data_IF_745064178063
#
_entry.id   IF_745064178063
#
_cell.length_a   1.000
_cell.length_b   1.000
_cell.length_c   1.000
_cell.angle_alpha   90.00
_cell.angle_beta   90.00
_cell.angle_gamma   90.00
#
_symmetry.space_group_name_H-M   'P 1'
#
loop_
_entity.id
_entity.type
_entity.pdbx_description
1 polymer ?
#
# COMPACT_ATOMS: atom_id res chain seq x y z
N UNK A 1 7.57 3.67 13.57
CA UNK A 1 8.49 4.87 12.16
C UNK A 1 9.86 3.87 12.63
N UNK A 2 10.34 4.04 11.37
CA UNK A 2 11.81 3.60 10.90
C UNK A 2 12.85 4.25 11.40
N UNK A 3 13.98 4.21 12.44
CA UNK A 3 14.41 4.62 13.38
C UNK A 3 15.30 5.60 12.19
N UNK A 4 15.60 5.13 11.32
CA UNK A 4 16.21 6.34 10.22
C UNK A 4 15.48 7.68 9.56
N UNK A 5 14.04 7.77 10.26
CA UNK A 5 13.36 9.08 9.58
C UNK A 5 12.99 10.01 10.70
N UNK A 6 13.16 11.10 10.43
CA UNK A 6 13.06 12.38 11.62
C UNK A 6 11.43 12.23 11.33
N UNK A 7 11.15 12.52 12.42
CA UNK A 7 9.42 12.67 12.63
C UNK A 7 9.02 13.86 11.92
N UNK A 8 7.87 12.94 11.08
CA UNK A 8 7.18 14.28 9.95
C UNK A 8 6.10 14.86 10.47
N UNK A 9 6.11 16.39 10.51
CA UNK A 9 5.05 16.96 10.39
C UNK A 9 3.78 16.76 9.75
N UNK A 10 2.57 17.01 10.33
CA UNK A 10 1.09 16.43 9.69
C UNK A 10 1.07 16.90 8.21
N UNK A 11 1.82 18.36 7.99
CA UNK A 11 1.36 18.88 6.59
C UNK A 11 2.06 17.60 5.59
N UNK A 12 3.44 17.71 6.19
CA UNK A 12 4.40 16.47 5.28
C UNK A 12 3.65 15.34 4.78
N UNK A 13 3.26 14.50 6.26
CA UNK A 13 2.93 13.38 6.11
C UNK A 13 1.51 13.58 5.17
N UNK A 14 0.88 14.21 5.57
CA UNK A 14 -0.55 14.37 4.05
C UNK A 14 -0.03 14.49 2.49
N UNK A 15 0.92 15.23 2.19
CA UNK A 15 1.47 15.39 1.04
C UNK A 15 2.17 14.00 0.76
N UNK A 16 2.86 13.11 1.57
CA UNK A 16 3.68 12.32 1.38
C UNK A 16 2.28 11.27 0.91
N UNK A 17 1.17 10.79 1.30
CA UNK A 17 0.34 9.91 1.47
C UNK A 17 -0.70 10.45 0.30
N UNK A 18 -0.82 11.90 -0.24
CA UNK A 18 -1.39 11.89 -1.48
C UNK A 18 -0.58 11.41 -2.55
N UNK A 19 1.29 11.56 -2.97
CA UNK A 19 1.79 11.38 -3.64
C UNK A 19 2.12 10.10 -3.80
N UNK A 20 1.29 9.15 -2.69
CA UNK A 20 1.89 7.64 -2.57
C UNK A 20 0.10 6.98 -3.61
N UNK A 21 -0.21 7.26 -3.20
CA UNK A 21 -2.03 7.51 -4.06
C UNK A 21 -1.77 7.75 -5.41
N UNK A 22 -1.55 8.82 -5.47
CA UNK A 22 -1.47 9.51 -6.97
C UNK A 22 -0.24 8.18 -7.79
N UNK A 23 0.48 7.86 -7.01
CA UNK A 23 1.80 7.22 -8.12
C UNK A 23 0.68 5.82 -8.50
N UNK A 24 0.40 5.43 -7.10
CA UNK A 24 -0.38 4.05 -7.26
C UNK A 24 -1.51 4.16 -8.81
N UNK A 25 -1.78 4.78 -8.58
CA UNK A 25 -3.06 5.18 -9.49
C UNK A 25 -2.73 5.62 -11.08
N UNK A 26 -1.47 6.10 -11.16
CA UNK A 26 -0.62 6.47 -12.20
C UNK A 26 -0.25 5.48 -13.44
N UNK A 27 -0.11 4.07 -12.31
CA UNK A 27 0.74 2.70 -12.51
C UNK A 27 -0.40 1.67 -12.41
N UNK A 28 -1.72 1.54 -13.24
CA UNK A 28 -2.23 0.42 -12.95
C UNK A 28 -1.55 -1.16 -13.29
N UNK A 29 -0.75 -0.93 -14.34
CA UNK A 29 0.47 -2.10 -14.18
C UNK A 29 1.00 -2.37 -13.11
N UNK A 30 1.24 -2.11 -12.11
CA UNK A 30 1.86 -2.96 -11.10
C UNK A 30 0.94 -3.76 -10.43
N UNK A 31 1.80 -4.81 -9.90
CA UNK A 31 1.50 -5.68 -9.03
C UNK A 31 0.48 -5.07 -7.52
N UNK A 32 0.07 -5.73 -7.33
CA UNK A 32 0.09 -5.43 -5.81
C UNK A 32 1.21 -5.81 -4.87
N UNK A 33 2.23 -6.31 -5.21
CA UNK A 33 3.43 -6.33 -4.07
C UNK A 33 3.96 -5.11 -4.38
N UNK A 34 4.06 -4.40 -5.61
CA UNK A 34 4.86 -3.09 -6.10
C UNK A 34 4.00 -1.53 -5.45
N UNK A 35 2.86 -1.97 -5.38
CA UNK A 35 1.75 -0.82 -5.16
C UNK A 35 2.05 -0.88 -3.56
N UNK A 36 1.83 -2.50 -2.59
CA UNK A 36 2.06 -2.17 -1.45
C UNK A 36 3.50 -1.61 -0.75
N UNK A 37 4.17 -2.21 -1.46
CA UNK A 37 5.69 -1.73 -1.23
C UNK A 37 6.22 -0.29 -1.62
N UNK A 38 5.36 0.43 -2.66
CA UNK A 38 5.62 1.74 -2.56
C UNK A 38 4.94 2.88 -1.72
N UNK A 39 3.60 2.46 -1.52
CA UNK A 39 2.94 3.06 -0.64
C UNK A 39 3.33 3.38 0.83
N UNK A 40 3.98 1.94 1.32
CA UNK A 40 5.07 1.84 2.45
C UNK A 40 5.72 2.47 2.12
N UNK A 41 6.78 2.93 1.24
CA UNK A 41 7.99 3.46 1.16
C UNK A 41 7.91 5.23 1.59
N UNK A 42 6.76 5.36 0.14
CA UNK A 42 6.79 6.90 0.01
C UNK A 42 6.09 7.45 1.46
N UNK A 43 5.26 6.61 1.89
CA UNK A 43 4.60 7.43 3.66
C UNK A 43 5.48 7.14 4.69
N UNK A 44 7.07 6.70 4.64
CA UNK A 44 7.97 5.89 5.56
C UNK A 44 7.60 4.88 6.75
N UNK A 45 6.66 3.95 6.27
CA UNK A 45 5.85 3.22 7.19
C UNK A 45 6.45 1.94 7.47
N UNK A 46 6.35 1.45 8.67
CA UNK A 46 7.09 -0.13 8.34
C UNK A 46 6.15 -0.95 8.25
N UNK A 47 6.33 -2.18 7.92
CA UNK A 47 5.36 -3.17 7.76
C UNK A 47 4.10 -3.53 9.03
N UNK A 48 5.04 -3.68 10.30
CA UNK A 48 4.15 -3.41 11.38
C UNK A 48 2.48 -2.42 11.00
N UNK A 49 3.03 -1.02 11.17
CA UNK A 49 2.26 -0.01 11.01
C UNK A 49 1.02 -0.38 9.72
N UNK A 50 1.67 0.01 8.87
CA UNK A 50 0.72 -0.52 7.63
C UNK A 50 -0.26 -1.91 7.81
N UNK A 51 0.26 -2.80 8.53
CA UNK A 51 -0.82 -3.64 9.36
C UNK A 51 -1.81 -3.56 10.23
N UNK A 52 -1.67 -2.47 10.98
CA UNK A 52 -1.89 -2.23 11.87
C UNK A 52 -2.91 -1.33 11.90
N UNK A 53 -2.76 -0.46 10.94
CA UNK A 53 -3.86 0.27 10.62
C UNK A 53 -5.02 -0.18 9.92
N UNK A 54 -4.26 -1.35 8.54
CA UNK A 54 -5.30 -2.08 8.37
C UNK A 54 -5.91 -2.60 8.58
N UNK A 55 -5.70 -3.04 10.00
CA UNK A 55 -6.55 -4.38 11.05
C UNK A 55 -6.12 -5.57 10.10
N UNK A 56 -4.45 -6.03 10.11
CA UNK A 56 -4.48 -6.99 9.36
C UNK A 56 -3.58 -7.81 10.34
N UNK A 57 -3.05 -9.20 10.09
CA UNK A 57 -1.51 -9.67 10.54
C UNK A 57 -0.66 -9.39 9.84
N UNK A 58 0.04 -8.50 10.38
CA UNK A 58 1.78 -8.53 9.68
C UNK A 58 2.37 -9.26 8.67
N UNK A 59 2.33 -10.65 9.45
CA UNK A 59 3.01 -11.51 8.46
C UNK A 59 1.59 -11.34 6.73
N UNK A 60 0.67 -11.72 7.14
CA UNK A 60 -0.02 -11.34 5.86
C UNK A 60 0.42 -9.99 5.25
N UNK A 61 0.87 -9.06 5.56
CA UNK A 61 1.12 -7.97 4.77
C UNK A 61 2.62 -8.42 4.34
N UNK A 62 3.31 -9.23 5.15
CA UNK A 62 5.15 -9.41 4.69
C UNK A 62 4.76 -10.55 3.76
N UNK A 63 3.91 -11.24 3.80
CA UNK A 63 3.82 -12.48 2.68
C UNK A 63 3.39 -11.93 1.45
N UNK A 64 2.29 -10.47 1.22
CA UNK A 64 2.30 -10.01 -0.16
C UNK A 64 3.42 -9.22 -0.11
N UNK A 65 3.98 -8.47 0.55
CA UNK A 65 5.10 -7.49 0.17
C UNK A 65 6.55 -8.37 -0.04
N UNK A 66 6.34 -9.67 0.03
CA UNK A 66 7.90 -10.94 -0.37
C UNK A 66 6.97 -11.83 -1.62
N UNK A 67 5.57 -11.43 -2.03
CA UNK A 67 5.05 -12.12 -3.65
C UNK A 67 4.64 -13.64 -2.96
N UNK A 68 4.70 -14.15 -1.93
CA UNK A 68 4.31 -15.15 -1.46
C UNK A 68 2.58 -15.28 -1.23
N UNK A 69 1.97 -14.55 -1.21
CA UNK A 69 0.76 -14.13 -1.11
C UNK A 69 0.28 -13.10 -1.94
N UNK A 70 -1.15 -13.65 -3.12
CA UNK A 70 -1.33 -12.09 -3.54
C UNK A 70 -2.46 -11.72 -2.48
N UNK A 71 -3.05 -12.15 -1.03
CA UNK A 71 -4.28 -11.65 0.40
C UNK A 71 -5.74 -12.45 -0.84
N UNK A 72 -6.47 -12.42 0.00
CA UNK A 72 -8.12 -11.83 -0.21
C UNK A 72 -8.33 -10.87 -0.73
N UNK A 73 -9.40 -10.81 -1.23
CA UNK A 73 -10.20 -9.59 -2.05
C UNK A 73 -10.42 -9.01 -0.56
N UNK A 74 -10.85 -9.26 0.59
CA UNK A 74 -11.32 -8.56 2.30
C UNK A 74 -9.87 -8.36 2.53
N UNK A 75 -8.85 -9.45 2.51
CA UNK A 75 -7.59 -7.95 2.82
C UNK A 75 -7.27 -6.76 2.00
N UNK A 76 -7.40 -6.90 0.79
CA UNK A 76 -6.72 -6.46 -0.06
C UNK A 76 -7.63 -4.99 0.31
N UNK A 77 -8.87 -4.88 -0.02
CA UNK A 77 -9.55 -4.21 0.24
C UNK A 77 -9.33 -3.64 1.96
N UNK A 78 -9.06 -4.24 2.74
CA UNK A 78 -8.88 -3.64 4.23
C UNK A 78 -7.75 -2.34 4.06
N UNK A 79 -6.56 -3.33 3.22
CA UNK A 79 -5.48 -2.73 3.03
C UNK A 79 -5.57 -1.08 2.62
N UNK A 80 -6.11 -1.61 1.20
CA UNK A 80 -6.33 0.09 0.24
C UNK A 80 -7.50 0.84 1.29
N UNK A 81 -8.27 -0.11 2.16
CA UNK A 81 -9.21 0.98 2.39
C UNK A 81 -8.53 2.15 3.59
N UNK A 82 -7.39 1.66 4.45
CA UNK A 82 -6.67 2.93 5.10
C UNK A 82 -6.30 3.89 4.08
N UNK A 83 -5.85 3.51 2.76
CA UNK A 83 -6.11 5.24 1.69
C UNK A 83 -6.93 5.45 1.22
N UNK A 84 -8.38 5.22 1.56
CA UNK A 84 -9.53 5.40 0.80
C UNK A 84 -9.57 4.27 -0.52
N UNK A 85 -8.75 3.54 -0.78
CA UNK A 85 -8.67 3.12 -2.12
C UNK A 85 -9.82 1.51 -1.83
N UNK A 86 -10.10 1.27 -2.98
CA UNK A 86 -10.54 -0.42 -2.72
C UNK A 86 -10.17 -1.48 -4.53
N UNK A 87 -10.37 -2.37 -4.60
CA UNK A 87 -10.47 -3.18 -5.24
C UNK A 87 -11.53 -2.46 -6.06
N UNK A 88 -11.17 -2.96 -7.56
CA UNK A 88 -12.68 -2.59 -9.00
C UNK A 88 -12.26 -3.62 -9.81
N UNK A 89 -13.51 -3.71 -10.62
CA UNK A 89 -13.40 -4.86 -11.69
C UNK A 89 -13.35 -3.90 -13.10
N UNK A 90 -11.79 -4.05 -13.39
CA UNK A 90 -11.40 -3.01 -14.74
C UNK A 90 -11.77 -3.68 -15.76
N UNK A 91 -11.42 -3.22 -17.45
CA UNK A 91 -10.97 -3.88 -18.65
C UNK A 91 -9.46 -4.31 -18.68
N UNK A 92 -9.42 -5.80 -18.75
CA UNK A 92 -8.04 -6.26 -18.78
C UNK A 92 -7.36 -5.65 -19.96
N UNK A 93 -6.29 -4.67 -19.41
CA UNK A 93 -5.45 -4.20 -20.28
C UNK A 93 -5.00 -5.15 -21.52
N UNK A 94 -5.29 -4.85 -23.02
CA UNK A 94 -4.37 -5.47 -24.06
C UNK A 94 -3.27 -5.76 -23.63
N UNK A 95 -2.74 -6.78 -23.26
CA UNK A 95 -1.17 -6.89 -23.52
C UNK A 95 -1.17 -7.38 -24.87
N UNK A 96 0.17 -5.96 -25.24
CA UNK A 96 1.05 -6.82 -26.19
C UNK A 96 1.99 -7.65 -26.17
#
# INVERSE_FOLDING_TARGET
MDKRYNTLSLPEQLMLRKQAIDDVLAHPEWTLQQSVRHLKRTMRLTSAELAGMAGIAQKTLLDIEQGRSTGTVQTLNKLLGVLGLQLGVVRKSARD
#
